data_IF_214290341629
#
_entry.id   IF_214290341629
#
_cell.length_a   1.000
_cell.length_b   1.000
_cell.length_c   1.000
_cell.angle_alpha   90.00
_cell.angle_beta   90.00
_cell.angle_gamma   90.00
#
_symmetry.space_group_name_H-M   'P 1'
#
loop_
_entity.id
_entity.type
_entity.pdbx_description
1 polymer ?
#
# COMPACT_ATOMS: atom_id res chain seq x y z
N UNK A 1 -20.62 -18.95 -13.90
CA UNK A 1 -19.26 -18.87 -13.05
C UNK A 1 -19.62 -19.31 -11.85
N UNK A 2 -18.99 -19.85 -10.52
CA UNK A 2 -19.75 -19.87 -9.28
C UNK A 2 -18.93 -18.09 -8.71
N UNK A 3 -19.61 -17.82 -7.82
CA UNK A 3 -19.39 -16.38 -7.33
C UNK A 3 -18.18 -16.81 -6.52
N UNK A 4 -17.43 -15.45 -6.61
CA UNK A 4 -16.28 -15.23 -5.83
C UNK A 4 -16.29 -15.19 -4.18
N UNK A 5 -15.03 -16.00 -3.88
CA UNK A 5 -15.18 -15.81 -2.66
C UNK A 5 -13.81 -15.64 -2.33
N UNK A 6 -14.24 -14.50 -1.54
CA UNK A 6 -12.63 -13.80 -1.10
C UNK A 6 -12.05 -14.28 0.33
N UNK A 7 -11.00 -14.40 0.70
CA UNK A 7 -10.41 -14.83 2.21
C UNK A 7 -9.15 -13.87 2.27
N UNK A 8 -9.40 -12.62 2.91
CA UNK A 8 -8.29 -11.53 3.72
C UNK A 8 -7.46 -11.93 4.55
N UNK A 9 -5.95 -12.04 4.10
CA UNK A 9 -5.17 -12.20 5.19
C UNK A 9 -4.67 -11.00 6.01
N UNK A 10 -4.40 -11.23 7.51
CA UNK A 10 -4.26 -9.91 8.29
C UNK A 10 -5.62 -9.51 8.43
N UNK A 11 -6.57 -10.22 8.59
CA UNK A 11 -8.41 -9.95 8.94
C UNK A 11 -8.01 -8.49 9.95
N UNK A 12 -7.58 -8.10 10.83
CA UNK A 12 -7.29 -6.92 11.89
C UNK A 12 -6.44 -6.02 11.60
N UNK A 13 -5.71 -6.15 9.93
CA UNK A 13 -5.17 -5.37 9.66
C UNK A 13 -5.82 -3.58 9.28
N UNK A 14 -5.57 -2.58 8.98
CA UNK A 14 -6.53 -1.34 8.51
C UNK A 14 -6.72 -1.12 7.00
N UNK A 15 -5.63 -2.07 6.42
CA UNK A 15 -6.18 -2.48 5.08
C UNK A 15 -7.20 -3.29 4.64
N UNK A 16 -6.81 -4.32 5.25
CA UNK A 16 -8.22 -5.80 5.19
C UNK A 16 -9.47 -5.24 6.28
N UNK A 17 -9.31 -4.03 7.30
CA UNK A 17 -10.66 -3.66 7.38
C UNK A 17 -11.29 -3.06 6.30
N UNK A 18 -11.28 -1.77 5.37
CA UNK A 18 -11.27 -1.21 4.30
C UNK A 18 -11.85 -2.29 2.79
N UNK A 19 -10.98 -3.41 2.94
CA UNK A 19 -11.11 -4.55 2.27
C UNK A 19 -12.40 -4.78 2.35
N UNK A 20 -12.56 -5.70 3.79
CA UNK A 20 -13.79 -6.49 4.33
C UNK A 20 -14.80 -5.60 4.27
N UNK A 21 -14.94 -4.36 4.43
CA UNK A 21 -16.18 -3.35 4.80
C UNK A 21 -16.71 -3.33 3.33
N UNK A 22 -16.04 -3.18 2.24
CA UNK A 22 -15.96 -2.86 0.71
C UNK A 22 -16.83 -4.29 0.07
N UNK A 23 -16.28 -5.66 0.22
CA UNK A 23 -16.69 -6.22 -0.27
C UNK A 23 -17.66 -6.87 0.54
N UNK A 24 -18.06 -6.89 1.53
CA UNK A 24 -19.58 -6.76 2.21
C UNK A 24 -20.55 -5.87 2.08
N UNK A 25 -20.11 -4.65 1.45
CA UNK A 25 -21.14 -3.86 1.02
C UNK A 25 -21.69 -4.37 -0.45
N UNK A 26 -20.46 -4.83 -1.45
CA UNK A 26 -20.92 -5.39 -2.41
C UNK A 26 -21.78 -6.98 -2.89
N UNK A 27 -21.98 -7.25 -1.34
CA UNK A 27 -22.35 -8.89 -1.57
C UNK A 27 -21.89 -9.81 -1.61
N UNK A 28 -20.62 -9.71 -1.88
CA UNK A 28 -19.50 -10.94 -1.91
C UNK A 28 -19.52 -11.36 -0.39
N UNK A 29 -18.73 -13.21 -1.02
CA UNK A 29 -18.58 -13.80 -0.21
C UNK A 29 -17.02 -13.39 0.88
N UNK A 30 -17.39 -12.95 2.12
CA UNK A 30 -16.32 -12.91 2.57
C UNK A 30 -15.53 -13.08 3.80
N UNK A 31 -14.40 -13.96 3.78
CA UNK A 31 -13.82 -14.69 5.22
C UNK A 31 -12.60 -13.66 5.53
N UNK A 32 -11.91 -13.35 6.90
CA UNK A 32 -10.46 -12.56 7.08
C UNK A 32 -9.82 -13.78 7.91
N UNK A 33 -8.88 -13.80 7.94
CA UNK A 33 -8.07 -14.87 8.74
C UNK A 33 -6.75 -13.66 9.63
N UNK A 34 -6.79 -14.68 10.55
CA UNK A 34 -5.24 -13.81 11.51
C UNK A 34 -4.39 -14.73 11.86
N UNK A 35 -4.37 -15.87 10.91
CA UNK A 35 -3.25 -17.23 11.05
C UNK A 35 -1.90 -16.71 10.17
N UNK A 36 -0.83 -16.72 10.85
CA UNK A 36 0.80 -16.61 10.52
C UNK A 36 0.57 -17.48 9.36
N UNK A 37 1.57 -16.11 8.46
CA UNK A 37 1.96 -16.52 6.98
C UNK A 37 2.97 -17.83 6.78
N UNK A 38 4.11 -18.08 8.00
CA UNK A 38 5.00 -18.53 8.17
C UNK A 38 4.93 -20.10 8.51
N UNK A 39 3.12 -19.91 9.30
CA UNK A 39 2.99 -21.31 9.63
C UNK A 39 2.54 -21.74 8.67
N UNK A 40 3.42 -22.58 7.64
CA UNK A 40 2.57 -23.20 6.25
C UNK A 40 1.68 -24.56 6.47
N UNK A 41 1.21 -25.27 7.74
CA UNK A 41 0.39 -25.76 8.10
C UNK A 41 -1.34 -25.08 7.90
N UNK A 42 -0.69 -24.69 8.82
CA UNK A 42 -1.96 -23.65 9.00
C UNK A 42 -2.68 -23.17 7.86
N UNK A 43 -2.15 -22.16 7.51
CA UNK A 43 -2.06 -21.19 5.96
C UNK A 43 -2.44 -22.66 5.07
N UNK A 44 -2.05 -24.02 4.93
CA UNK A 44 -3.26 -24.90 4.12
C UNK A 44 -4.01 -25.19 4.24
N UNK A 45 -4.18 -25.47 5.79
CA UNK A 45 -5.50 -26.05 6.64
C UNK A 45 -6.59 -24.75 6.36
N UNK A 46 -6.07 -23.41 6.39
CA UNK A 46 -7.39 -22.31 6.10
C UNK A 46 -7.86 -22.18 4.83
N UNK A 47 -6.84 -22.29 4.09
CA UNK A 47 -7.34 -22.39 2.78
C UNK A 47 -8.52 -23.57 1.74
N UNK A 48 -8.01 -24.69 2.83
CA UNK A 48 -8.84 -25.86 2.77
C UNK A 48 -10.14 -26.09 3.70
N UNK A 49 -10.13 -24.82 4.37
CA UNK A 49 -11.53 -24.73 5.14
C UNK A 49 -12.44 -24.03 4.34
N UNK A 50 -11.93 -23.04 3.92
CA UNK A 50 -12.64 -21.03 3.59
C UNK A 50 -12.91 -21.70 1.95
N UNK A 51 -11.97 -22.72 0.73
CA UNK A 51 -11.83 -22.89 -0.42
C UNK A 51 -11.73 -21.61 -1.16
N UNK A 52 -11.15 -20.75 -1.23
CA UNK A 52 -11.81 -19.29 -1.27
C UNK A 52 -11.16 -19.60 -2.77
N UNK A 53 -11.71 -18.44 -3.64
CA UNK A 53 -11.16 -18.58 -5.51
C UNK A 53 -10.29 -17.40 -5.18
N UNK A 54 -10.39 -15.80 -4.65
CA UNK A 54 -9.75 -15.38 -4.21
C UNK A 54 -9.14 -14.87 -2.98
N UNK A 55 -7.99 -14.92 -2.53
CA UNK A 55 -7.06 -14.50 -1.43
C UNK A 55 -6.50 -12.91 -1.22
N UNK A 56 -6.68 -11.88 -0.84
CA UNK A 56 -6.15 -10.60 -0.61
C UNK A 56 -5.47 -10.66 0.51
N UNK A 57 -3.84 -10.60 0.23
CA UNK A 57 -3.05 -10.48 1.45
C UNK A 57 -2.38 -9.11 1.17
N UNK A 58 -3.37 -8.69 2.62
CA UNK A 58 -2.93 -7.43 3.19
C UNK A 58 -2.62 -7.48 4.78
N UNK A 59 -1.57 -8.46 4.89
CA UNK A 59 -0.78 -8.64 6.51
C UNK A 59 0.99 -8.35 5.72
N UNK A 60 1.45 -8.18 6.87
CA UNK A 60 2.80 -7.11 6.63
C UNK A 60 2.86 -6.80 8.47
N UNK A 61 4.38 -7.30 8.41
CA UNK A 61 5.12 -6.52 9.83
C UNK A 61 5.61 -5.24 9.64
N UNK A 62 5.62 -4.01 10.08
CA UNK A 62 5.64 -2.88 9.73
C UNK A 62 6.37 -2.73 10.67
N UNK A 63 6.72 -3.35 11.81
CA UNK A 63 7.01 -3.19 12.91
C UNK A 63 5.56 -2.51 13.98
N UNK A 64 6.33 -1.85 15.22
CA UNK A 64 5.54 -1.02 16.21
C UNK A 64 6.57 -0.32 16.49
N UNK A 65 6.89 1.20 16.41
CA UNK A 65 5.85 1.93 16.25
C UNK A 65 5.81 1.68 14.74
N UNK A 66 6.80 1.41 14.29
CA UNK A 66 7.36 2.05 12.48
C UNK A 66 8.01 1.01 11.99
N UNK A 67 8.70 0.82 10.58
CA UNK A 67 9.26 0.29 10.14
C UNK A 67 11.04 0.38 10.86
N UNK A 68 11.79 1.09 11.39
CA UNK A 68 12.49 0.90 12.40
C UNK A 68 12.76 -0.26 12.96
N UNK A 69 12.22 -0.83 13.62
CA UNK A 69 11.91 -2.18 14.52
C UNK A 69 12.62 -2.90 13.79
N UNK A 70 12.19 -3.10 12.46
CA UNK A 70 12.80 -4.18 11.38
C UNK A 70 14.05 -4.34 11.28
N UNK A 71 15.18 -2.98 11.89
CA UNK A 71 15.98 -2.93 11.78
C UNK A 71 16.90 -3.69 12.95
N UNK A 72 16.38 -3.69 13.90
CA UNK A 72 16.67 -4.38 15.43
C UNK A 72 16.12 -5.81 15.12
N UNK A 73 14.93 -6.75 14.50
CA UNK A 73 14.30 -7.77 14.62
C UNK A 73 14.16 -8.58 13.33
N UNK A 74 15.18 -8.54 12.64
CA UNK A 74 15.79 -8.67 11.05
C UNK A 74 15.38 -10.26 10.92
N UNK A 75 15.13 -11.08 11.79
CA UNK A 75 15.01 -12.13 11.62
C UNK A 75 13.60 -12.65 12.02
N UNK A 76 12.70 -11.80 12.76
CA UNK A 76 11.23 -12.10 12.58
C UNK A 76 10.49 -11.28 11.38
N UNK A 77 11.14 -10.17 10.97
CA UNK A 77 10.81 -9.55 10.01
C UNK A 77 11.70 -10.50 8.41
N UNK A 78 12.18 -11.20 8.29
CA UNK A 78 12.47 -12.38 7.77
C UNK A 78 10.94 -13.07 7.21
N UNK A 79 11.27 -13.51 8.63
CA UNK A 79 9.95 -15.08 8.80
C UNK A 79 8.84 -14.53 8.49
N UNK A 80 7.97 -13.26 8.92
CA UNK A 80 7.06 -13.21 8.61
C UNK A 80 6.71 -12.40 6.96
N UNK A 81 7.83 -11.70 6.98
CA UNK A 81 6.76 -10.42 5.52
C UNK A 81 7.95 -11.16 4.58
N UNK A 82 9.40 -12.19 4.85
CA UNK A 82 9.54 -13.15 3.25
C UNK A 82 9.25 -14.26 3.01
N UNK A 83 9.69 -15.04 4.36
CA UNK A 83 9.43 -16.65 4.43
C UNK A 83 7.47 -16.44 4.63
N UNK A 84 6.87 -15.41 5.24
CA UNK A 84 5.28 -15.77 4.92
C UNK A 84 4.65 -15.75 3.82
N UNK A 85 5.07 -14.34 2.88
CA UNK A 85 4.30 -13.46 1.81
C UNK A 85 4.78 -15.32 1.15
N UNK A 86 6.17 -15.41 0.70
CA UNK A 86 6.48 -16.36 -0.66
C UNK A 86 5.11 -17.48 -0.21
N UNK A 87 5.28 -17.83 1.12
CA UNK A 87 4.54 -19.38 1.53
C UNK A 87 2.80 -19.28 1.35
N UNK A 88 2.30 -18.24 1.66
CA UNK A 88 0.95 -17.84 1.03
C UNK A 88 0.76 -17.89 -0.37
N UNK A 89 1.47 -16.93 -1.13
CA UNK A 89 1.66 -16.97 -2.48
C UNK A 89 2.23 -18.46 -3.23
N UNK A 90 2.63 -19.26 -3.06
CA UNK A 90 2.70 -20.51 -2.88
C UNK A 90 1.44 -21.38 -2.85
N UNK A 91 1.23 -21.42 -1.67
CA UNK A 91 -0.22 -22.57 -1.43
C UNK A 91 -1.31 -21.80 -1.77
N UNK A 92 -1.25 -20.51 -2.45
CA UNK A 92 -2.62 -20.34 -3.56
C UNK A 92 -2.35 -20.90 -4.64
N UNK A 93 -1.22 -20.83 -5.17
CA UNK A 93 -0.96 -21.08 -6.74
C UNK A 93 -1.14 -22.74 -6.80
N UNK A 94 -0.46 -23.69 -5.91
CA UNK A 94 -0.87 -24.94 -5.56
C UNK A 94 -2.45 -25.19 -5.67
N UNK A 95 -3.11 -24.55 -5.61
CA UNK A 95 -4.66 -24.20 -5.51
C UNK A 95 -5.38 -23.87 -6.46
N UNK A 96 -4.69 -23.35 -7.23
CA UNK A 96 -5.54 -21.93 -8.59
C UNK A 96 -6.25 -21.16 -7.72
N UNK A 97 -5.82 -20.92 -6.65
CA UNK A 97 -6.28 -19.20 -5.79
C UNK A 97 -5.38 -18.04 -6.79
N UNK A 98 -6.66 -16.68 -6.95
CA UNK A 98 -5.74 -15.85 -7.81
C UNK A 98 -5.02 -15.31 -6.25
N UNK A 99 -4.41 -14.50 -6.03
CA UNK A 99 -3.97 -14.08 -4.61
C UNK A 99 -2.90 -12.66 -5.18
N UNK A 100 -3.68 -11.48 -4.60
CA UNK A 100 -3.48 -10.33 -4.18
C UNK A 100 -2.75 -10.15 -3.33
N UNK A 101 -1.70 -9.20 -3.30
CA UNK A 101 -0.51 -9.43 -2.15
C UNK A 101 -0.25 -7.64 -2.81
N UNK A 102 -1.35 -6.50 -1.54
CA UNK A 102 -0.73 -5.41 -1.00
C UNK A 102 0.55 -5.21 -0.53
N UNK A 103 1.55 -4.91 -1.57
CA UNK A 103 2.90 -4.53 -1.38
C UNK A 103 3.62 -3.30 -0.93
N UNK A 104 4.47 -2.93 -1.57
CA UNK A 104 5.10 -1.66 -1.06
C UNK A 104 6.14 -1.03 -2.50
N UNK A 105 5.52 0.05 -3.05
CA UNK A 105 6.39 1.20 -3.34
C UNK A 105 7.44 1.67 -3.16
N UNK A 106 7.72 1.65 -1.55
CA UNK A 106 8.67 2.34 -0.83
C UNK A 106 10.12 1.37 -0.90
N UNK A 107 10.45 1.13 -2.40
CA UNK A 107 11.35 -0.11 -2.85
C UNK A 107 12.84 1.01 -3.81
N UNK A 108 12.03 2.48 -4.04
CA UNK A 108 12.12 3.67 -5.04
C UNK A 108 12.99 4.74 -3.99
N UNK A 109 13.77 5.69 -4.51
CA UNK A 109 14.61 6.87 -4.17
C UNK A 109 14.37 7.71 -5.37
N UNK A 110 14.33 8.71 -5.59
CA UNK A 110 14.67 9.73 -6.94
C UNK A 110 16.05 9.77 -6.78
N UNK A 111 16.62 9.44 -8.54
CA UNK A 111 17.64 9.51 -8.85
C UNK A 111 17.99 10.27 -10.35
N UNK A 112 19.23 10.29 -10.88
CA UNK A 112 19.79 11.23 -11.75
C UNK A 112 18.31 10.88 -13.33
N UNK A 113 18.34 9.56 -13.42
CA UNK A 113 16.88 9.07 -14.42
C UNK A 113 16.03 9.29 -14.20
N UNK A 114 15.32 9.33 -12.61
CA UNK A 114 14.14 9.95 -12.18
C UNK A 114 14.24 11.01 -11.03
N UNK A 115 14.37 11.99 -11.94
CA UNK A 115 14.39 13.57 -10.86
C UNK A 115 13.23 13.91 -10.74
N UNK A 116 13.30 14.89 -9.17
CA UNK A 116 11.51 15.14 -9.32
C UNK A 116 11.38 16.29 -10.22
N UNK A 117 10.18 15.91 -10.50
CA UNK A 117 9.25 16.41 -11.54
C UNK A 117 9.60 15.74 -12.73
N UNK A 118 10.29 14.72 -13.02
CA UNK A 118 10.82 13.91 -14.17
C UNK A 118 9.22 12.80 -13.86
N UNK A 119 10.29 11.66 -15.08
CA UNK A 119 9.80 10.70 -15.23
C UNK A 119 8.81 9.70 -14.14
N UNK A 120 8.06 8.85 -13.83
CA UNK A 120 8.20 8.00 -12.06
C UNK A 120 8.75 7.10 -12.36
N UNK A 121 9.08 5.96 -11.73
CA UNK A 121 9.58 4.69 -11.71
C UNK A 121 8.48 3.55 -12.48
N UNK A 122 9.11 2.96 -13.30
CA UNK A 122 8.09 2.04 -13.66
C UNK A 122 7.89 0.65 -13.05
N UNK A 123 6.84 -0.31 -13.17
CA UNK A 123 6.87 -1.95 -12.92
C UNK A 123 8.18 -2.55 -13.60
N UNK A 124 8.76 -2.59 -14.12
CA UNK A 124 10.14 -3.03 -14.73
C UNK A 124 11.13 -2.66 -14.27
N UNK A 125 11.29 -1.20 -13.36
CA UNK A 125 12.20 -0.90 -13.11
C UNK A 125 13.05 -1.59 -11.75
N UNK A 126 14.88 -2.02 -11.54
CA UNK A 126 14.58 -2.21 -10.37
C UNK A 126 14.87 -1.58 -8.95
N UNK A 127 14.36 -1.84 -8.48
CA UNK A 127 14.63 -1.37 -7.00
C UNK A 127 16.11 -0.76 -6.56
N UNK A 128 16.06 0.48 -6.41
CA UNK A 128 17.31 1.59 -5.97
C UNK A 128 17.08 2.39 -4.61
N UNK A 129 16.64 1.49 -3.33
CA UNK A 129 16.20 2.24 -2.48
C UNK A 129 16.60 0.85 -1.36
N UNK A 130 17.75 1.13 -0.46
CA UNK A 130 18.17 -0.09 0.21
C UNK A 130 18.27 0.64 1.85
N UNK A 131 18.14 2.00 1.90
CA UNK A 131 18.12 2.67 2.96
C UNK A 131 16.94 1.97 4.43
N UNK A 132 16.64 0.91 4.78
CA UNK A 132 15.86 0.06 5.60
C UNK A 132 16.11 -1.57 5.31
N UNK A 133 16.47 -2.12 6.04
CA UNK A 133 16.34 -3.56 6.12
C UNK A 133 14.66 -3.39 5.73
N UNK A 134 13.65 -3.25 6.08
CA UNK A 134 12.29 -3.54 5.90
C UNK A 134 12.20 -3.38 4.12
N UNK A 135 12.50 -2.12 3.03
CA UNK A 135 12.30 -2.02 2.22
C UNK A 135 13.16 -3.03 1.16
N UNK A 136 14.32 -3.27 1.97
CA UNK A 136 15.20 -4.35 0.83
C UNK A 136 14.53 -5.76 0.89
N UNK A 137 14.31 -6.20 1.76
CA UNK A 137 13.08 -7.54 2.44
C UNK A 137 12.07 -7.62 1.39
N UNK A 138 11.33 -6.03 1.13
CA UNK A 138 9.97 -6.18 0.28
C UNK A 138 10.40 -6.17 -1.13
N UNK A 139 11.43 -5.38 -1.47
CA UNK A 139 11.71 -6.10 -2.74
C UNK A 139 12.60 -6.87 -3.10
N UNK A 140 13.44 -8.08 -2.53
CA UNK A 140 14.08 -9.06 -2.30
C UNK A 140 12.42 -9.96 -2.93
N UNK A 141 11.10 -9.72 -1.54
CA UNK A 141 10.11 -10.67 -2.31
C UNK A 141 9.36 -10.72 -2.80
N UNK A 142 9.50 -8.86 -3.75
CA UNK A 142 8.56 -8.62 -4.68
C UNK A 142 9.29 -9.55 -6.20
N UNK A 143 10.16 -9.42 -6.36
CA UNK A 143 11.70 -9.94 -7.03
C UNK A 143 11.17 -11.61 -6.79
N UNK A 144 10.98 -12.70 -6.22
CA UNK A 144 10.63 -13.61 -6.32
C UNK A 144 8.89 -14.35 -6.56
N UNK A 145 8.02 -13.43 -5.81
CA UNK A 145 6.42 -13.98 -5.85
C UNK A 145 5.75 -13.06 -7.90
N UNK A 146 6.85 -12.30 -8.15
CA UNK A 146 6.05 -12.06 -9.39
C UNK A 146 6.32 -12.84 -10.11
N UNK A 147 6.69 -13.76 -9.71
CA UNK A 147 6.94 -15.35 -11.44
C UNK A 147 6.04 -16.05 -10.62
N UNK A 148 5.24 -15.98 -9.68
CA UNK A 148 3.90 -16.69 -9.64
C UNK A 148 2.96 -16.56 -10.90
N UNK A 149 2.30 -17.55 -11.31
CA UNK A 149 1.26 -17.01 -12.72
C UNK A 149 0.10 -16.29 -12.04
N UNK A 150 -0.69 -17.05 -10.97
CA UNK A 150 -1.63 -16.71 -9.93
C UNK A 150 -1.42 -15.54 -9.53
N UNK A 151 -0.60 -14.66 -9.50
CA UNK A 151 -0.30 -13.62 -8.42
C UNK A 151 -0.37 -11.83 -8.84
N UNK A 152 -1.33 -11.03 -8.47
CA UNK A 152 -1.22 -9.57 -8.30
C UNK A 152 -0.31 -9.04 -7.57
N UNK A 153 0.46 -8.03 -8.11
CA UNK A 153 1.19 -7.81 -6.46
C UNK A 153 1.16 -5.82 -7.34
N UNK A 154 0.53 -5.47 -5.90
CA UNK A 154 -0.31 -3.87 -5.67
C UNK A 154 0.80 -3.08 -5.10
N UNK A 155 1.71 -2.24 -5.47
CA UNK A 155 2.86 -1.19 -4.82
C UNK A 155 2.23 -0.15 -4.40
N UNK A 156 1.49 -0.20 -3.56
CA UNK A 156 1.21 1.12 -2.29
C UNK A 156 2.48 1.59 -1.78
N UNK A 157 1.91 3.41 -1.68
CA UNK A 157 3.06 4.16 -1.02
C UNK A 157 1.76 4.93 0.08
N UNK A 158 2.49 5.56 0.91
CA UNK A 158 2.07 6.48 2.00
C UNK A 158 0.43 6.37 2.04
N UNK A 159 0.03 5.53 2.05
CA UNK A 159 -1.75 5.29 2.22
C UNK A 159 -2.34 6.42 3.04
N UNK A 160 -4.01 6.78 2.70
CA UNK A 160 -4.41 8.10 3.06
C UNK A 160 -5.87 7.49 2.82
N UNK A 161 -6.53 8.02 4.65
CA UNK A 161 -8.00 7.14 4.03
C UNK A 161 -9.04 9.12 4.39
N UNK A 162 -9.82 8.24 4.57
CA UNK A 162 -11.08 9.60 5.19
C UNK A 162 -11.00 9.83 6.83
N UNK A 163 -10.50 9.02 7.25
CA UNK A 163 -10.59 9.17 8.83
C UNK A 163 -9.10 9.75 9.28
N UNK A 164 -9.07 9.84 10.69
CA UNK A 164 -7.81 10.53 11.29
C UNK A 164 -7.07 9.00 12.09
N UNK A 165 -7.32 7.55 11.27
CA UNK A 165 -6.38 6.41 12.19
C UNK A 165 -5.38 6.42 11.77
N UNK A 166 -4.63 6.16 12.89
CA UNK A 166 -3.14 6.39 13.41
C UNK A 166 -1.82 5.67 12.18
N UNK A 167 -2.31 4.89 11.09
CA UNK A 167 -1.84 4.47 9.94
C UNK A 167 -1.56 5.43 8.80
N UNK A 168 -2.93 6.40 9.03
CA UNK A 168 -3.01 7.29 8.02
C UNK A 168 -1.66 8.31 7.61
N UNK A 169 -1.26 8.47 6.76
CA UNK A 169 -0.31 9.53 6.15
C UNK A 169 -0.73 10.56 6.45
N UNK A 170 -2.00 11.22 6.51
CA UNK A 170 -2.34 12.96 6.96
C UNK A 170 -2.39 13.29 8.77
N UNK A 171 -3.15 11.79 9.11
CA UNK A 171 -2.98 11.79 10.21
C UNK A 171 -1.37 11.41 10.76
N UNK A 172 0.00 10.80 10.47
CA UNK A 172 1.17 10.90 10.99
C UNK A 172 1.97 12.42 11.20
N UNK A 173 1.88 12.63 9.51
CA UNK A 173 2.23 14.08 9.07
C UNK A 173 1.72 15.82 9.85
N UNK A 174 0.29 15.50 10.23
CA UNK A 174 -0.16 16.50 10.94
C UNK A 174 0.17 16.25 12.68
N UNK A 175 0.62 15.20 13.17
CA UNK A 175 1.15 15.10 14.63
C UNK A 175 2.43 15.39 14.98
N UNK A 176 3.34 15.14 13.53
CA UNK A 176 5.15 15.79 13.25
C UNK A 176 4.89 17.72 13.99
N UNK A 177 6.43 17.63 14.78
CA UNK A 177 6.16 19.25 14.93
C UNK A 177 7.05 20.09 13.68
N UNK A 178 7.87 19.19 12.85
CA UNK A 178 8.49 19.26 11.76
C UNK A 178 8.28 18.30 10.48
N UNK A 179 7.91 18.50 9.23
CA UNK A 179 7.59 17.89 7.72
C UNK A 179 8.77 18.38 6.86
N UNK A 180 9.02 17.22 6.51
CA UNK A 180 9.88 17.77 5.04
C UNK A 180 9.15 17.45 3.98
N UNK A 181 9.69 18.45 2.99
CA UNK A 181 8.66 18.78 1.63
C UNK A 181 9.19 18.11 0.34
N UNK A 182 8.96 17.03 0.29
CA UNK A 182 9.69 16.46 -1.15
C UNK A 182 8.03 15.63 -1.79
N UNK A 183 7.91 15.77 -3.40
CA UNK A 183 6.87 15.29 -3.93
C UNK A 183 7.16 13.50 -3.85
N UNK A 184 5.94 13.11 -3.72
CA UNK A 184 5.50 11.66 -3.68
C UNK A 184 4.41 11.13 -4.02
N UNK A 185 4.64 10.11 -4.95
CA UNK A 185 2.99 9.37 -4.97
C UNK A 185 2.51 8.38 -3.33
N UNK A 186 1.31 8.68 -3.67
CA UNK A 186 0.29 8.62 -2.50
C UNK A 186 -0.92 7.27 -3.10
N UNK A 187 -1.47 6.47 -2.10
CA UNK A 187 -2.49 5.70 -2.42
C UNK A 187 -3.70 6.66 -1.64
N UNK A 188 -4.77 6.82 -2.41
CA UNK A 188 -5.79 7.18 -1.09
C UNK A 188 -6.52 5.96 -1.72
N UNK A 189 -6.44 5.24 -0.23
CA UNK A 189 -7.30 3.91 -0.27
C UNK A 189 -8.71 3.88 -0.73
N UNK A 190 -9.94 5.07 -0.80
CA UNK A 190 -11.04 5.26 -1.33
C UNK A 190 -11.11 4.96 -2.46
N UNK A 191 -10.24 5.95 -3.42
CA UNK A 191 -10.36 5.53 -4.72
C UNK A 191 -9.45 3.99 -5.75
N UNK A 192 -8.46 3.55 -4.45
CA UNK A 192 -7.34 2.35 -5.01
C UNK A 192 -8.01 1.32 -4.86
N UNK A 193 -8.52 1.14 -3.64
CA UNK A 193 -9.36 0.01 -2.83
C UNK A 193 -10.33 -0.82 -3.64
N UNK A 194 -11.25 0.39 -4.05
CA UNK A 194 -12.05 -0.64 -5.11
C UNK A 194 -11.55 -1.45 -6.53
N UNK A 195 -10.57 -0.51 -7.60
CA UNK A 195 -9.72 -0.57 -7.62
C UNK A 195 -8.86 -2.24 -8.09
N UNK A 196 -8.27 -2.54 -6.81
CA UNK A 196 -7.55 -3.85 -5.98
C UNK A 196 -8.63 -5.13 -6.23
N UNK A 197 -10.04 -4.88 -6.21
CA UNK A 197 -10.74 -5.62 -6.09
C UNK A 197 -11.21 -5.71 -7.63
N UNK A 198 -11.15 -4.74 -8.39
CA UNK A 198 -11.69 -5.32 -9.97
C UNK A 198 -10.68 -6.04 -10.62
N UNK A 199 -9.07 -5.52 -10.37
CA UNK A 199 -8.09 -6.50 -11.18
C UNK A 199 -8.03 -7.48 -10.06
N UNK A 200 -8.61 -7.95 -9.21
CA UNK A 200 -8.59 -9.24 -8.93
C UNK A 200 -9.83 -10.00 -9.64
N UNK A 201 -10.93 -9.52 -9.80
CA UNK A 201 -11.96 -10.14 -10.09
C UNK A 201 -11.71 -10.41 -11.72
N UNK A 202 -11.01 -9.62 -12.15
CA UNK A 202 -10.96 -10.09 -13.76
C UNK A 202 -9.66 -11.24 -14.08
N UNK A 203 -8.80 -11.43 -12.54
CA UNK A 203 -7.52 -12.30 -12.86
C UNK A 203 -6.13 -11.63 -13.18
N UNK A 204 -6.29 -10.44 -12.86
CA UNK A 204 -5.03 -9.74 -13.78
C UNK A 204 -3.60 -9.97 -12.79
N UNK A 205 -2.76 -10.18 -13.35
CA UNK A 205 -1.67 -10.30 -12.72
C UNK A 205 -0.05 -9.66 -13.34
N UNK A 206 0.67 -9.88 -12.22
CA UNK A 206 1.96 -9.67 -12.11
C UNK A 206 1.83 -8.06 -11.29
N UNK A 207 3.11 -7.11 -11.55
CA UNK A 207 3.40 -6.29 -10.81
C UNK A 207 2.66 -5.01 -10.82
N UNK A 208 1.79 -3.85 -10.27
CA UNK A 208 1.25 -3.03 -10.76
C UNK A 208 1.50 -1.87 -9.54
N UNK A 209 1.92 -0.68 -10.09
CA UNK A 209 2.59 0.61 -9.29
C UNK A 209 0.76 0.92 -9.22
N UNK A 210 0.58 1.08 -7.44
CA UNK A 210 -0.41 1.01 -7.04
C UNK A 210 -0.77 2.60 -6.30
N UNK A 211 -0.38 3.95 -6.74
CA UNK A 211 -1.32 4.95 -6.28
C UNK A 211 -1.60 5.86 -7.45
N UNK A 212 -2.33 7.15 -6.93
CA UNK A 212 -3.20 7.76 -7.91
C UNK A 212 -2.15 8.24 -8.82
N UNK A 213 -2.52 9.14 -9.69
CA UNK A 213 -1.34 9.65 -10.91
C UNK A 213 -0.74 11.06 -10.02
N UNK A 214 0.42 11.15 -10.85
CA UNK A 214 0.84 12.38 -10.13
C UNK A 214 1.77 12.29 -8.44
N UNK A 215 2.31 12.93 -8.23
CA UNK A 215 2.85 13.59 -6.96
C UNK A 215 3.07 14.65 -6.45
N UNK A 216 2.66 14.56 -4.81
CA UNK A 216 2.37 15.42 -4.01
C UNK A 216 3.27 15.95 -2.94
N UNK A 217 3.79 16.94 -2.64
CA UNK A 217 4.68 17.06 -1.59
C UNK A 217 3.99 17.49 0.16
N UNK A 218 4.38 17.26 0.88
CA UNK A 218 4.22 17.75 2.48
C UNK A 218 3.22 18.54 3.00
N UNK A 219 3.97 19.79 2.17
CA UNK A 219 3.34 20.94 1.97
C UNK A 219 2.34 21.42 1.26
N UNK A 220 2.24 20.84 0.13
CA UNK A 220 0.85 20.55 -0.52
C UNK A 220 -0.23 20.01 -0.15
N UNK A 221 -0.18 18.55 0.84
CA UNK A 221 -0.86 17.84 1.31
C UNK A 221 -1.46 18.90 2.54
N UNK A 222 -0.66 18.92 3.41
CA UNK A 222 -0.93 20.01 4.39
C UNK A 222 -1.25 21.51 4.26
N UNK A 223 -0.91 22.46 2.96
CA UNK A 223 -1.95 23.13 2.85
C UNK A 223 -3.43 22.95 2.41
N UNK A 224 -3.72 22.00 1.89
CA UNK A 224 -5.08 21.40 1.71
C UNK A 224 -6.06 20.87 2.91
N UNK A 225 -5.11 20.24 3.74
CA UNK A 225 -5.61 19.94 4.99
C UNK A 225 -5.96 21.07 6.13
N UNK A 226 -5.22 22.08 5.85
CA UNK A 226 -5.59 23.43 6.31
C UNK A 226 -7.07 23.87 6.04
N UNK A 227 -6.59 24.18 4.71
CA UNK A 227 -8.23 24.98 3.90
C UNK A 227 -9.53 23.98 3.91
N UNK A 228 -9.03 23.10 4.22
CA UNK A 228 -10.69 22.09 3.80
C UNK A 228 -11.07 22.23 5.15
N UNK A 229 -10.07 21.27 6.14
CA UNK A 229 -10.28 20.43 7.36
C UNK A 229 -10.20 21.16 8.37
N UNK A 230 -9.27 22.19 8.36
CA UNK A 230 -8.63 23.15 9.71
C UNK A 230 -7.93 23.81 9.38
N UNK A 231 -8.63 25.19 9.29
CA UNK A 231 -8.23 26.03 8.75
C UNK A 231 -7.29 26.80 9.70
N UNK A 232 -7.32 26.61 11.11
CA UNK A 232 -6.32 27.07 12.16
C UNK A 232 -5.07 26.12 12.44
N UNK A 233 -4.74 25.14 11.24
CA UNK A 233 -3.56 24.14 11.43
C UNK A 233 -2.35 24.67 10.86
N UNK A 234 -1.18 24.66 11.78
CA UNK A 234 0.32 25.21 11.18
C UNK A 234 1.20 23.70 11.52
N UNK A 235 1.77 24.08 10.67
CA UNK A 235 3.55 22.97 10.88
C UNK A 235 4.59 24.05 10.27
N UNK A 236 5.78 23.20 10.58
CA UNK A 236 7.06 23.87 10.26
C UNK A 236 7.93 22.94 9.64
N UNK A 237 8.73 23.31 8.78
CA UNK A 237 9.49 22.63 7.90
C UNK A 237 10.60 22.49 8.72
N UNK A 238 11.53 20.99 8.21
CA UNK A 238 12.95 20.57 8.73
C UNK A 238 13.69 21.76 7.93
N UNK A 239 15.16 21.85 7.99
CA UNK A 239 16.08 22.49 6.99
C UNK A 239 16.86 20.80 6.41
N UNK A 240 17.35 21.42 5.18
CA UNK A 240 18.02 19.65 4.85
C UNK A 240 19.14 19.22 6.10
N UNK A 241 20.25 19.68 6.92
CA UNK A 241 20.58 19.55 7.81
C UNK A 241 19.97 18.77 8.97
N UNK A 242 18.84 19.65 9.27
CA UNK A 242 18.17 18.98 10.08
C UNK A 242 17.40 17.53 9.90
N UNK A 243 16.92 17.15 8.93
CA UNK A 243 16.28 16.18 8.33
C UNK A 243 16.83 14.97 8.91
N UNK A 244 18.36 15.17 8.05
CA UNK A 244 19.34 13.96 8.43
C UNK A 244 19.81 12.95 9.92
N UNK A 245 19.60 14.54 10.70
CA UNK A 245 19.56 13.89 12.32
C UNK A 245 18.71 13.31 12.95
N UNK A 246 17.79 13.00 12.17
CA UNK A 246 16.46 12.50 13.39
C UNK A 246 15.74 11.24 12.66
N UNK A 247 16.43 10.65 11.56
CA UNK A 247 16.11 9.62 11.24
C UNK A 247 16.86 8.49 11.47
N UNK A 248 16.54 7.06 12.18
CA UNK A 248 17.49 5.66 12.30
C UNK A 248 18.25 5.33 10.52
N UNK A 249 16.85 5.10 9.94
CA UNK A 249 17.00 4.13 8.60
C UNK A 249 16.56 5.30 7.39
N UNK A 250 16.84 5.73 6.49
CA UNK A 250 16.39 6.38 5.29
C UNK A 250 15.00 6.51 4.73
N UNK A 251 14.27 7.14 4.28
CA UNK A 251 12.75 7.24 3.77
C UNK A 251 12.86 7.59 2.23
N UNK A 252 12.23 6.78 1.84
CA UNK A 252 11.98 6.66 0.07
C UNK A 252 11.33 7.69 -0.13
N UNK A 253 11.49 8.44 -0.70
CA UNK A 253 11.04 9.71 -1.77
C UNK A 253 11.03 9.26 -3.01
N UNK A 254 10.13 8.97 -3.80
CA UNK A 254 10.27 8.72 -5.40
C UNK A 254 8.77 9.20 -5.97
N UNK A 255 8.42 8.96 -7.06
CA UNK A 255 7.51 8.95 -7.74
C UNK A 255 6.93 8.02 -8.94
N UNK A 256 5.90 6.95 -8.56
CA UNK A 256 5.78 5.86 -9.44
C UNK A 256 4.72 6.34 -10.57
N UNK A 257 5.25 5.66 -12.13
CA UNK A 257 4.56 5.75 -13.41
C UNK A 257 3.13 5.05 -12.69
N UNK A 258 2.01 5.09 -13.03
CA UNK A 258 0.77 4.44 -13.16
C UNK A 258 -0.31 4.49 -14.42
N UNK A 259 0.90 4.78 -15.30
CA UNK A 259 0.16 4.83 -17.12
C UNK A 259 -0.32 3.14 -16.96
N UNK A 260 0.36 2.08 -16.42
CA UNK A 260 0.14 0.46 -16.87
C UNK A 260 -1.44 0.55 -15.73
N UNK A 261 -1.65 1.14 -14.38
CA UNK A 261 -2.06 0.57 -13.78
C UNK A 261 -3.73 1.52 -14.54
N UNK A 262 -3.76 2.92 -15.09
CA UNK A 262 -4.70 3.82 -15.55
C UNK A 262 -5.03 3.39 -16.71
N UNK A 263 -4.07 2.95 -17.44
CA UNK A 263 -5.28 2.08 -18.78
C UNK A 263 -5.44 1.06 -18.59
N UNK A 264 -5.16 -0.34 -17.55
CA UNK A 264 -6.01 -1.26 -17.41
C UNK A 264 -6.97 -0.91 -16.88
N UNK A 265 -7.38 -0.07 -15.63
CA UNK A 265 -8.43 0.16 -15.25
C UNK A 265 -9.75 0.76 -16.40
N UNK A 266 -9.20 1.69 -17.15
CA UNK A 266 -10.00 2.27 -18.29
C UNK A 266 -10.46 0.86 -19.01
N UNK A 267 -9.98 -0.17 -19.27
CA UNK A 267 -10.79 -1.64 -19.77
C UNK A 267 -11.92 -2.15 -18.83
N UNK A 268 -12.25 -1.67 -17.82
CA UNK A 268 -13.07 -1.55 -16.49
C UNK A 268 -13.84 -0.50 -16.40
N UNK A 269 -14.12 0.48 -17.31
CA UNK A 269 -14.54 1.75 -17.18
C UNK A 269 -14.54 2.33 -15.53
N UNK A 270 -13.32 2.37 -15.12
CA UNK A 270 -13.29 2.71 -13.67
C UNK A 270 -11.80 3.84 -14.12
N UNK A 271 -12.10 4.64 -13.49
CA UNK A 271 -10.74 5.68 -13.47
C UNK A 271 -10.39 6.44 -11.94
N UNK A 272 -9.12 6.37 -11.94
CA UNK A 272 -7.97 7.08 -10.64
C UNK A 272 -8.03 8.31 -10.71
N UNK A 273 -8.42 9.55 -10.01
CA UNK A 273 -8.12 10.84 -10.24
C UNK A 273 -6.53 11.02 -9.87
N UNK A 274 -5.82 11.88 -10.56
CA UNK A 274 -4.75 12.66 -10.49
C UNK A 274 -4.70 13.06 -8.26
N UNK A 275 -3.74 12.75 -7.83
CA UNK A 275 -2.87 12.83 -6.11
C UNK A 275 -4.09 14.16 -5.89
N UNK A 276 -3.61 15.34 -6.93
CA UNK A 276 -3.99 16.45 -6.08
C UNK A 276 -5.85 16.40 -6.08
N UNK A 277 -6.06 16.03 -6.71
CA UNK A 277 -7.86 15.87 -7.10
C UNK A 277 -8.14 14.53 -5.78
N UNK A 278 -7.54 14.22 -5.83
CA UNK A 278 -7.45 12.94 -4.57
C UNK A 278 -7.78 13.02 -3.64
N UNK A 279 -6.58 13.97 -3.53
CA UNK A 279 -6.85 14.52 -2.05
C UNK A 279 -7.70 15.24 -1.16
N UNK A 280 -7.77 16.25 -2.35
CA UNK A 280 -9.51 17.52 -2.15
C UNK A 280 -10.58 16.56 -1.66
N UNK A 281 -11.02 15.34 -2.95
CA UNK A 281 -11.78 14.56 -2.69
C UNK A 281 -11.80 13.81 -0.89
N UNK A 282 -11.35 13.65 -1.00
CA UNK A 282 -10.38 12.95 0.50
C UNK A 282 -10.91 13.53 1.51
N UNK A 283 -9.79 15.24 1.19
CA UNK A 283 -10.56 16.04 2.39
C UNK A 283 -11.87 16.45 2.70
N UNK A 284 -12.89 17.02 1.23
CA UNK A 284 -13.85 17.16 0.81
C UNK A 284 -14.87 16.18 2.33
N UNK A 285 -14.81 14.76 1.76
CA UNK A 285 -15.27 13.48 2.80
C UNK A 285 -15.24 13.64 3.86
N UNK A 286 -13.84 14.23 4.59
CA UNK A 286 -13.16 14.16 6.12
C UNK A 286 -14.18 15.39 6.96
N UNK A 287 -14.10 16.43 6.05
CA UNK A 287 -14.79 17.58 6.67
C UNK A 287 -16.57 17.05 6.88
N UNK A 288 -16.97 16.45 5.49
CA UNK A 288 -18.51 16.26 5.52
C UNK A 288 -18.61 15.09 6.84
N UNK A 289 -17.57 14.61 6.98
CA UNK A 289 -17.78 13.43 8.29
C UNK A 289 -17.55 13.94 9.32
N UNK A 290 -17.30 14.82 9.80
CA UNK A 290 -17.62 15.80 10.68
C UNK A 290 -16.22 15.50 11.92
N UNK A 291 -14.88 15.43 10.97
CA UNK A 291 -13.29 15.72 11.07
C UNK A 291 -12.85 17.02 10.89
N UNK A 292 -12.65 17.34 12.68
CA UNK A 292 -12.59 19.13 12.44
C UNK A 292 -11.11 18.94 13.35
#
# INVERSE_FOLDING_TARGET
MSANRFLIWGGEGWVAGHLKTLLESQGKEVHSTTIRMENREAVLAELDRVKPTHVLNAAGCTGRPNVDWCEDNKEATIRSNVIGTINLSDACFLRGIHCTVFATGCIYQYDDEHPIGGKGFLETDSANFDGSFYSETKAYVEAIIKNYSNTLILRLRMPVSDDLHSRNFVTKISKYERVVDIPNSNTILTDLLPASILLAEHGEIGVYNFTNPGAISHNEVLTLFRDIVRPEFKWANFTLEEQSKVIKAGRSNCKLDTTKLTTKLKEYNYEVPEIHEAYRKCFERMKASGVN
#
